data_IF_943886161241
#
_entry.id   IF_943886161241
#
_cell.length_a   1.000
_cell.length_b   1.000
_cell.length_c   1.000
_cell.angle_alpha   90.00
_cell.angle_beta   90.00
_cell.angle_gamma   90.00
#
_symmetry.space_group_name_H-M   'P 1'
#
loop_
_entity.id
_entity.type
_entity.pdbx_description
1 polymer ?
#
# COMPACT_ATOMS: atom_id res chain seq x y z
N UNK A 1 -54.93 -0.15 22.96
CA UNK A 1 -55.58 -1.73 23.32
C UNK A 1 -54.23 -2.36 22.59
N UNK A 2 -53.20 -2.61 23.45
CA UNK A 2 -51.91 -3.45 23.31
C UNK A 2 -51.27 -3.46 22.17
N UNK A 3 -50.20 -3.12 22.72
CA UNK A 3 -48.32 -3.04 22.54
C UNK A 3 -47.71 -4.31 21.49
N UNK A 4 -46.80 -4.16 20.64
CA UNK A 4 -45.81 -5.23 20.44
C UNK A 4 -44.33 -4.47 19.75
N UNK A 5 -43.80 -4.51 20.55
CA UNK A 5 -42.45 -4.18 19.98
C UNK A 5 -42.10 -5.76 20.48
N UNK A 6 -40.47 -6.47 19.25
CA UNK A 6 -39.46 -6.39 20.09
C UNK A 6 -37.98 -6.15 19.09
N UNK A 7 -37.16 -5.62 20.59
CA UNK A 7 -36.00 -5.45 20.63
C UNK A 7 -35.09 -6.51 20.91
N UNK A 8 -34.54 -7.05 19.78
CA UNK A 8 -33.27 -8.31 19.93
C UNK A 8 -32.25 -7.44 20.40
N UNK A 9 -31.59 -7.74 21.53
CA UNK A 9 -30.15 -7.19 22.91
C UNK A 9 -29.49 -8.50 23.02
N UNK A 10 -28.64 -8.90 21.86
CA UNK A 10 -27.46 -10.05 22.21
C UNK A 10 -26.51 -9.16 22.94
N UNK A 11 -26.38 -9.63 24.10
CA UNK A 11 -25.53 -9.49 25.40
C UNK A 11 -24.71 -10.62 25.45
N UNK A 12 -23.55 -10.43 25.01
CA UNK A 12 -22.19 -11.43 25.42
C UNK A 12 -22.15 -11.61 26.78
N UNK A 13 -22.69 -12.58 27.38
CA UNK A 13 -22.14 -13.05 28.70
C UNK A 13 -20.81 -13.52 29.02
N UNK A 14 -20.22 -12.51 29.84
CA UNK A 14 -18.64 -13.44 30.35
C UNK A 14 -18.50 -14.83 31.22
N UNK A 15 -18.32 -15.26 31.68
CA UNK A 15 -18.46 -16.19 32.52
C UNK A 15 -16.83 -16.29 33.29
N UNK A 16 -16.68 -15.87 34.16
CA UNK A 16 -15.31 -16.05 35.05
C UNK A 16 -16.59 -16.75 35.64
N UNK A 17 -15.53 -17.81 36.43
CA UNK A 17 -15.17 -18.63 37.54
C UNK A 17 -14.72 -19.72 37.46
N UNK A 18 -13.40 -20.29 37.29
CA UNK A 18 -12.35 -21.54 37.61
C UNK A 18 -11.46 -21.01 38.56
N UNK A 19 -11.53 -21.04 39.71
CA UNK A 19 -10.81 -22.35 40.73
C UNK A 19 -9.94 -21.65 41.67
N UNK A 20 -9.95 -20.80 42.54
CA UNK A 20 -8.89 -21.06 44.03
C UNK A 20 -7.98 -22.72 44.37
N UNK A 21 -6.98 -23.06 44.46
CA UNK A 21 -6.61 -23.10 45.51
C UNK A 21 -4.71 -23.71 45.52
N UNK A 22 -3.87 -23.84 46.36
CA UNK A 22 -2.69 -24.13 46.31
C UNK A 22 -1.47 -23.27 46.82
N UNK A 23 -1.51 -22.77 47.86
CA UNK A 23 -0.33 -22.25 48.49
C UNK A 23 0.27 -23.63 49.25
N UNK A 24 1.23 -23.55 48.37
CA UNK A 24 2.26 -24.48 49.15
C UNK A 24 3.55 -23.55 49.61
N UNK A 25 3.86 -22.83 50.89
CA UNK A 25 5.01 -22.44 51.27
C UNK A 25 6.15 -23.70 51.63
N UNK A 26 7.19 -24.07 51.14
CA UNK A 26 8.29 -25.74 51.40
C UNK A 26 8.73 -24.52 52.29
N UNK A 27 8.45 -24.40 53.86
CA UNK A 27 9.80 -24.57 54.88
C UNK A 27 10.82 -25.32 54.80
N UNK A 28 12.30 -24.80 54.77
CA UNK A 28 13.45 -25.30 54.49
C UNK A 28 13.89 -24.71 56.01
N UNK A 29 14.32 -25.49 56.82
CA UNK A 29 15.21 -25.32 58.41
C UNK A 29 16.39 -25.73 57.93
N UNK A 30 17.04 -24.84 58.23
CA UNK A 30 18.76 -24.75 58.62
C UNK A 30 19.36 -26.15 59.31
N UNK A 31 20.86 -26.78 58.08
CA UNK A 31 21.85 -26.82 59.29
C UNK A 31 23.25 -27.17 58.45
N UNK A 32 24.32 -26.22 58.70
CA UNK A 32 25.05 -26.74 57.66
C UNK A 32 26.65 -25.52 57.84
N UNK A 33 27.12 -25.28 59.03
CA UNK A 33 28.14 -24.66 58.68
C UNK A 33 29.25 -25.23 58.97
N UNK A 34 30.10 -24.91 57.38
CA UNK A 34 31.16 -25.15 57.28
C UNK A 34 32.00 -23.72 56.58
N UNK A 35 33.22 -23.99 57.43
CA UNK A 35 34.36 -22.42 57.60
C UNK A 35 35.02 -22.36 56.18
N UNK A 36 34.91 -21.40 55.73
CA UNK A 36 36.23 -21.13 54.60
C UNK A 36 36.57 -19.99 54.92
N UNK A 37 38.08 -19.48 55.23
CA UNK A 37 38.55 -18.51 54.97
C UNK A 37 38.28 -17.12 54.47
N UNK A 38 38.28 -15.95 54.85
CA UNK A 38 38.66 -14.63 54.22
C UNK A 38 39.77 -14.91 53.59
N UNK A 39 39.43 -14.31 52.48
CA UNK A 39 40.35 -13.35 51.25
C UNK A 39 40.23 -12.12 51.54
N UNK A 40 41.10 -10.97 52.21
CA UNK A 40 41.15 -9.91 51.58
C UNK A 40 40.77 -9.28 50.18
N UNK A 41 39.58 -8.24 50.15
CA UNK A 41 39.55 -7.78 48.88
C UNK A 41 40.76 -7.02 48.26
N UNK A 42 41.36 -6.68 46.84
CA UNK A 42 40.86 -5.45 46.52
C UNK A 42 40.10 -4.42 46.22
N UNK A 43 39.47 -3.41 46.71
CA UNK A 43 39.26 -2.09 45.56
C UNK A 43 38.15 -2.21 44.23
N UNK A 44 36.91 -1.77 45.13
CA UNK A 44 36.07 -2.01 43.69
C UNK A 44 36.59 -0.89 42.52
N UNK A 45 36.79 -0.74 41.28
CA UNK A 45 37.09 -0.19 40.32
C UNK A 45 35.70 -0.05 39.49
N UNK A 46 34.80 1.09 40.33
CA UNK A 46 33.88 1.58 39.61
C UNK A 46 34.36 2.61 38.70
N UNK A 47 34.61 1.86 37.38
CA UNK A 47 34.47 2.77 36.00
C UNK A 47 33.21 3.00 35.62
N UNK A 48 32.94 4.23 35.86
CA UNK A 48 31.83 5.08 35.49
C UNK A 48 31.70 5.94 33.77
N UNK A 49 32.26 5.01 33.08
CA UNK A 49 32.42 5.99 31.86
C UNK A 49 30.46 5.80 31.96
N UNK A 50 30.81 7.52 31.23
CA UNK A 50 29.36 7.90 30.87
C UNK A 50 29.25 7.17 29.37
N UNK A 51 28.35 6.82 29.43
CA UNK A 51 27.60 5.92 28.28
C UNK A 51 27.20 7.51 27.34
N UNK A 52 27.84 8.06 26.48
CA UNK A 52 27.65 8.85 25.70
C UNK A 52 26.18 7.83 24.92
N UNK A 53 24.88 8.89 24.91
CA UNK A 53 23.95 8.91 24.52
C UNK A 53 24.36 9.38 22.95
N UNK A 54 24.46 8.24 22.20
CA UNK A 54 24.63 8.44 20.97
C UNK A 54 23.41 9.06 20.32
N UNK A 55 22.99 10.63 19.91
CA UNK A 55 22.00 11.26 19.59
C UNK A 55 22.57 11.83 18.26
N UNK A 56 22.47 10.39 17.81
CA UNK A 56 23.01 10.21 16.18
C UNK A 56 21.78 9.38 14.86
N UNK A 57 20.75 9.22 16.00
CA UNK A 57 19.50 8.17 14.76
C UNK A 57 18.51 9.35 14.37
N UNK A 58 18.71 10.44 14.31
CA UNK A 58 17.40 11.09 13.23
C UNK A 58 17.81 11.28 11.69
N UNK A 59 19.20 11.63 11.46
CA UNK A 59 20.02 11.63 10.18
C UNK A 59 19.81 10.61 9.22
N UNK A 60 19.88 9.22 9.57
CA UNK A 60 19.59 7.78 9.82
C UNK A 60 18.26 7.25 8.93
N UNK A 61 17.34 7.93 10.23
CA UNK A 61 15.92 7.49 9.89
C UNK A 61 15.64 8.00 8.60
N UNK A 62 15.91 9.45 8.56
CA UNK A 62 15.51 10.76 7.77
C UNK A 62 15.59 9.84 5.69
N UNK A 63 16.64 9.25 6.15
CA UNK A 63 17.68 8.43 4.68
C UNK A 63 17.07 7.71 4.85
N UNK A 64 16.21 6.56 5.39
CA UNK A 64 15.74 5.40 5.54
C UNK A 64 14.39 5.70 5.06
N UNK A 65 13.64 6.93 5.33
CA UNK A 65 12.50 6.83 5.18
C UNK A 65 12.14 7.70 3.83
N UNK A 66 13.24 8.49 2.79
CA UNK A 66 13.31 9.16 1.38
C UNK A 66 13.42 7.77 0.87
N UNK A 67 14.33 6.99 1.04
CA UNK A 67 14.68 5.71 0.24
C UNK A 67 13.42 4.53 0.10
N UNK A 68 12.77 4.38 0.89
CA UNK A 68 11.54 3.99 1.24
C UNK A 68 10.70 4.42 -0.01
N UNK A 69 10.13 5.66 0.23
CA UNK A 69 9.38 6.60 -0.85
C UNK A 69 9.74 7.20 -1.71
N UNK A 70 11.19 6.99 -2.05
CA UNK A 70 11.43 7.21 -3.27
C UNK A 70 10.64 7.11 -4.99
N UNK A 71 10.13 5.82 -4.73
CA UNK A 71 9.56 5.11 -6.14
C UNK A 71 8.72 6.39 -6.54
N UNK A 72 7.72 6.44 -5.53
CA UNK A 72 6.53 7.39 -6.19
C UNK A 72 7.13 8.67 -6.32
N UNK A 73 7.21 8.92 -5.19
CA UNK A 73 8.14 10.70 -5.69
C UNK A 73 8.26 10.94 -6.98
N UNK A 74 9.54 9.83 -7.94
CA UNK A 74 9.87 9.57 -9.09
C UNK A 74 8.52 9.51 -9.70
N UNK A 75 7.84 8.81 -9.50
CA UNK A 75 6.42 8.57 -10.23
C UNK A 75 6.09 10.23 -11.24
N UNK A 76 5.50 10.73 -9.77
CA UNK A 76 5.01 11.88 -9.36
C UNK A 76 5.94 13.21 -10.25
N UNK A 77 7.18 13.14 -10.16
CA UNK A 77 7.86 13.85 -10.95
C UNK A 77 8.35 13.53 -11.94
N UNK A 78 7.95 12.33 -12.35
CA UNK A 78 7.81 12.59 -13.87
C UNK A 78 6.72 12.81 -14.71
N UNK A 79 5.92 12.37 -13.94
CA UNK A 79 4.49 13.22 -14.49
C UNK A 79 4.39 14.58 -14.55
N UNK A 80 4.69 15.15 -13.57
CA UNK A 80 5.06 16.76 -13.58
C UNK A 80 6.10 17.42 -14.83
N UNK A 81 7.26 16.76 -14.94
CA UNK A 81 7.99 17.51 -16.16
C UNK A 81 7.60 16.95 -16.85
N UNK A 82 6.88 15.94 -17.53
CA UNK A 82 6.48 15.90 -18.68
C UNK A 82 5.10 16.82 -18.90
N UNK A 83 4.22 17.03 -18.18
CA UNK A 83 3.39 17.83 -17.75
C UNK A 83 3.72 19.29 -17.74
N UNK A 84 5.00 19.78 -17.21
CA UNK A 84 5.57 21.15 -17.35
C UNK A 84 5.79 20.97 -19.11
N UNK A 85 6.23 20.47 -19.67
CA UNK A 85 6.85 20.12 -21.22
C UNK A 85 5.48 20.53 -22.31
N UNK A 86 4.38 19.98 -21.97
CA UNK A 86 3.38 19.63 -22.24
C UNK A 86 2.42 21.19 -22.69
N UNK A 87 2.73 21.59 -21.03
CA UNK A 87 1.78 22.91 -20.79
C UNK A 87 2.94 23.99 -21.74
N UNK A 88 4.04 24.40 -21.78
CA UNK A 88 4.46 24.56 -23.21
C UNK A 88 4.25 24.74 -24.35
N UNK A 89 4.26 23.05 -24.68
CA UNK A 89 3.25 23.27 -26.25
C UNK A 89 2.10 23.09 -26.27
N UNK A 90 1.39 23.51 -25.52
CA UNK A 90 -0.47 24.32 -25.56
C UNK A 90 -0.88 22.80 -25.53
N UNK A 91 -0.76 21.75 -24.64
CA UNK A 91 -1.27 20.06 -24.40
C UNK A 91 -0.81 19.66 -25.51
N UNK A 92 -0.37 19.80 -26.56
CA UNK A 92 -0.06 19.23 -27.94
C UNK A 92 0.26 17.90 -27.65
N UNK A 93 1.49 17.30 -26.40
CA UNK A 93 1.57 15.69 -26.14
C UNK A 93 0.37 14.61 -25.91
N UNK A 94 -0.81 15.27 -25.43
CA UNK A 94 -1.97 15.15 -25.55
C UNK A 94 -2.73 13.89 -26.64
N UNK A 95 -2.08 13.99 -27.88
CA UNK A 95 -1.87 13.44 -29.00
C UNK A 95 -1.54 12.01 -29.16
N UNK A 96 -0.76 11.81 -28.32
CA UNK A 96 0.11 10.68 -28.12
C UNK A 96 -0.42 10.03 -27.17
N UNK A 97 -1.39 10.31 -26.48
CA UNK A 97 -2.73 9.51 -25.82
C UNK A 97 -2.77 7.79 -26.61
N UNK A 98 -3.44 7.13 -25.02
CA UNK A 98 -3.71 5.87 -25.90
C UNK A 98 -5.31 6.10 -27.35
N UNK A 99 -5.14 5.93 -28.93
CA UNK A 99 -5.72 5.60 -29.39
C UNK A 99 -6.33 4.68 -29.31
N UNK A 100 -7.56 4.24 -29.21
CA UNK A 100 -8.25 2.88 -29.53
C UNK A 100 -8.64 2.33 -30.36
N UNK A 101 -7.87 1.11 -30.91
CA UNK A 101 -7.75 0.53 -32.14
C UNK A 101 -7.38 0.65 -33.72
N UNK A 102 -5.99 1.57 -32.91
CA UNK A 102 -4.81 2.38 -33.91
C UNK A 102 -4.29 2.05 -33.80
N UNK A 103 -2.79 1.30 -34.55
CA UNK A 103 -1.65 1.16 -34.34
C UNK A 103 -1.12 2.12 -33.75
N UNK A 104 -0.99 3.55 -34.16
CA UNK A 104 -0.31 4.76 -33.77
C UNK A 104 -0.75 4.96 -32.02
N UNK A 105 -2.15 4.52 -31.81
CA UNK A 105 -1.84 4.69 -30.25
C UNK A 105 -2.00 3.91 -29.17
N UNK A 106 -0.64 2.78 -29.39
CA UNK A 106 -0.03 1.21 -28.96
C UNK A 106 0.70 1.98 -28.79
N UNK A 107 1.74 3.50 -28.36
CA UNK A 107 2.69 4.31 -27.98
C UNK A 107 2.13 4.97 -27.04
N UNK A 108 0.75 5.43 -26.85
CA UNK A 108 -0.09 5.88 -25.43
C UNK A 108 -0.10 4.40 -24.01
N UNK A 109 0.26 3.35 -24.67
CA UNK A 109 -0.02 2.45 -23.58
C UNK A 109 1.30 3.03 -22.20
N UNK A 110 2.23 3.21 -22.49
CA UNK A 110 3.25 3.36 -21.56
C UNK A 110 3.18 5.27 -21.17
N UNK A 111 2.91 5.56 -21.86
CA UNK A 111 2.61 7.12 -21.94
C UNK A 111 2.07 7.97 -21.07
N UNK A 112 0.48 7.69 -21.62
CA UNK A 112 -0.79 7.89 -21.21
C UNK A 112 -0.74 8.60 -19.52
N UNK A 113 -0.31 7.06 -18.70
CA UNK A 113 0.21 8.08 -17.69
C UNK A 113 -0.09 9.23 -16.69
N UNK A 114 1.46 9.59 -18.03
CA UNK A 114 2.28 10.95 -17.87
C UNK A 114 1.75 12.01 -18.91
N UNK A 115 0.86 11.88 -19.54
CA UNK A 115 0.08 12.72 -20.57
C UNK A 115 -0.75 13.74 -19.76
N UNK A 116 -1.63 14.65 -19.90
CA UNK A 116 -2.47 15.25 -18.98
C UNK A 116 -3.54 15.93 -19.95
N UNK A 117 -4.79 16.17 -19.86
CA UNK A 117 -5.36 17.00 -20.26
C UNK A 117 -5.72 18.61 -20.49
N UNK A 118 -4.54 19.11 -19.02
CA UNK A 118 -4.78 20.06 -18.34
C UNK A 118 -3.99 20.33 -17.22
N UNK A 119 -3.74 21.36 -16.27
CA UNK A 119 -3.36 21.44 -15.56
C UNK A 119 -4.07 20.74 -13.61
N UNK A 120 -5.46 21.36 -14.52
CA UNK A 120 -6.48 20.48 -13.36
C UNK A 120 -6.27 19.02 -13.38
N UNK A 121 -6.32 18.61 -14.56
CA UNK A 121 -5.94 16.92 -14.61
C UNK A 121 -4.77 16.43 -13.57
N UNK A 122 -3.88 17.35 -13.78
CA UNK A 122 -2.44 16.61 -13.20
C UNK A 122 -2.90 16.73 -11.99
N UNK A 123 -3.13 17.75 -11.15
CA UNK A 123 -3.60 18.18 -10.10
C UNK A 123 -4.38 17.35 -9.32
N UNK A 124 -5.81 16.39 -9.78
CA UNK A 124 -6.72 15.80 -9.56
C UNK A 124 -5.90 14.75 -9.33
N UNK A 125 -4.75 14.06 -9.71
CA UNK A 125 -4.43 12.72 -10.03
C UNK A 125 -3.35 12.75 -9.49
N UNK A 126 -2.51 13.74 -8.57
CA UNK A 126 -1.22 13.73 -7.82
C UNK A 126 -1.67 13.15 -6.79
N UNK A 127 -2.84 14.28 -5.50
CA UNK A 127 -3.12 13.50 -4.58
C UNK A 127 -3.12 12.06 -4.50
N UNK A 128 -4.60 11.73 -4.97
CA UNK A 128 -4.69 9.97 -4.88
C UNK A 128 -3.50 9.40 -5.65
N UNK A 129 -2.68 9.44 -6.56
CA UNK A 129 -1.66 8.83 -6.88
C UNK A 129 -0.29 8.24 -5.68
N UNK A 130 0.12 9.63 -5.13
CA UNK A 130 0.77 9.81 -3.53
C UNK A 130 0.71 9.12 -2.78
N UNK A 131 -1.11 9.10 -2.27
CA UNK A 131 -1.45 8.23 -1.33
C UNK A 131 -1.90 6.64 -1.65
N UNK A 132 -2.25 6.47 -2.93
CA UNK A 132 -2.47 4.70 -2.60
C UNK A 132 -1.00 4.24 -3.71
N UNK A 133 -0.17 5.23 -4.26
CA UNK A 133 1.33 4.62 -4.41
C UNK A 133 1.74 4.63 -3.32
N UNK A 134 2.04 5.17 -2.06
CA UNK A 134 2.89 5.49 -0.59
C UNK A 134 2.13 3.69 -0.21
N UNK A 135 0.39 4.06 -0.03
CA UNK A 135 -0.10 2.62 0.40
C UNK A 135 0.17 1.56 -0.10
N UNK A 136 0.63 1.26 -1.45
CA UNK A 136 0.83 -0.11 -2.53
C UNK A 136 2.40 0.15 -2.29
N UNK A 137 3.44 1.15 -1.69
CA UNK A 137 4.55 0.73 -1.25
C UNK A 137 4.74 0.21 0.48
N UNK A 138 3.73 0.17 0.91
CA UNK A 138 3.83 -0.71 2.02
C UNK A 138 3.82 -2.11 1.99
N UNK A 139 3.46 -2.44 0.92
CA UNK A 139 4.03 -4.22 0.26
C UNK A 139 5.76 -3.84 -0.41
N UNK A 140 6.42 -3.21 -0.22
CA UNK A 140 7.78 -3.67 -1.14
C UNK A 140 7.92 -2.66 -2.28
N UNK A 141 8.89 -2.38 -2.68
CA UNK A 141 9.40 -1.70 -3.81
C UNK A 141 9.08 -2.34 -5.36
N UNK A 142 9.64 -3.72 -5.04
CA UNK A 142 9.41 -4.80 -6.47
C UNK A 142 7.95 -5.09 -6.54
N UNK A 143 7.08 -5.12 -5.60
CA UNK A 143 5.92 -5.33 -5.48
C UNK A 143 5.19 -3.96 -5.91
N UNK A 144 5.53 -2.74 -5.81
CA UNK A 144 5.25 -1.58 -6.35
C UNK A 144 5.45 -1.42 -7.94
N UNK A 145 6.47 -1.45 -7.88
CA UNK A 145 6.67 -1.46 -9.19
C UNK A 145 6.52 -2.68 -10.62
N UNK A 146 5.84 -3.51 -10.21
CA UNK A 146 5.00 -4.97 -10.71
C UNK A 146 3.35 -4.14 -10.91
N UNK A 147 3.40 -3.93 -9.56
CA UNK A 147 1.62 -3.29 -9.52
C UNK A 147 1.92 -1.79 -10.86
N UNK A 148 2.63 -1.45 -10.59
CA UNK A 148 2.63 0.13 -11.78
C UNK A 148 2.60 -0.28 -12.54
N UNK A 149 3.68 -1.10 -13.35
CA UNK A 149 3.83 -1.52 -14.87
C UNK A 149 2.88 -2.51 -15.22
N UNK A 150 2.57 -3.36 -14.31
CA UNK A 150 1.35 -4.28 -14.94
C UNK A 150 0.07 -3.63 -14.95
N UNK A 151 -0.38 -2.89 -14.33
CA UNK A 151 -1.25 -1.90 -14.22
C UNK A 151 -1.36 -0.77 -16.07
N UNK A 152 -0.08 -0.45 -15.63
CA UNK A 152 -0.07 0.50 -16.57
C UNK A 152 -0.54 -0.09 -18.00
N UNK A 153 0.41 -1.77 -18.58
CA UNK A 153 0.27 -2.51 -19.81
C UNK A 153 -1.02 -3.02 -20.12
N UNK A 154 -1.84 -3.49 -18.90
CA UNK A 154 -3.07 -4.38 -18.60
C UNK A 154 -4.27 -3.36 -19.23
N UNK A 155 -4.09 -2.43 -18.11
CA UNK A 155 -5.56 -1.27 -18.09
C UNK A 155 -5.01 -0.61 -19.52
N UNK A 156 -3.89 -0.31 -20.37
CA UNK A 156 -3.73 0.27 -21.71
C UNK A 156 -3.81 -0.39 -22.91
N UNK A 157 -3.67 -1.89 -22.66
CA UNK A 157 -4.47 -2.41 -23.80
C UNK A 157 -5.71 -2.48 -23.76
N UNK A 158 -6.37 -3.28 -22.58
CA UNK A 158 -7.95 -2.91 -22.48
C UNK A 158 -8.98 -1.64 -23.18
N UNK A 159 -8.12 -0.41 -22.16
CA UNK A 159 -8.27 0.98 -23.10
C UNK A 159 -8.26 0.79 -24.57
N UNK A 160 -7.56 0.73 -25.14
CA UNK A 160 -6.71 0.19 -26.58
C UNK A 160 -7.85 -0.56 -27.28
N UNK A 161 -8.21 -1.73 -26.87
CA UNK A 161 -8.98 -3.12 -27.48
C UNK A 161 -10.79 -2.14 -27.28
N UNK A 162 -11.22 -1.82 -26.05
CA UNK A 162 -12.41 -1.81 -25.97
C UNK A 162 -12.68 -0.09 -25.58
N UNK A 163 -11.94 1.06 -25.49
CA UNK A 163 -12.56 2.22 -25.13
C UNK A 163 -12.57 2.79 -26.13
N UNK A 164 -13.59 4.15 -26.33
CA UNK A 164 -14.42 4.77 -27.64
C UNK A 164 -13.00 5.53 -28.18
N UNK A 165 -13.41 5.99 -29.60
CA UNK A 165 -12.26 6.34 -30.14
C UNK A 165 -11.89 7.68 -30.01
N UNK A 166 -11.70 8.33 -29.19
CA UNK A 166 -10.82 9.31 -28.84
C UNK A 166 -9.56 9.25 -28.19
N UNK A 167 -8.50 10.16 -27.49
CA UNK A 167 -7.32 10.25 -27.29
C UNK A 167 -7.91 9.72 -25.37
N UNK A 168 -7.10 9.22 -25.06
CA UNK A 168 -7.28 8.59 -23.38
C UNK A 168 -6.09 9.24 -22.89
N UNK A 169 -5.89 9.89 -21.77
CA UNK A 169 -4.37 10.52 -21.36
C UNK A 169 -4.96 10.71 -19.53
N UNK A 170 -4.06 10.32 -18.76
CA UNK A 170 -4.00 10.58 -17.80
C UNK A 170 -3.86 9.66 -16.67
N UNK A 171 -3.22 9.86 -15.51
CA UNK A 171 -2.48 9.00 -14.37
C UNK A 171 -3.80 8.31 -13.92
N UNK A 172 -4.89 8.42 -13.97
CA UNK A 172 -6.34 8.49 -12.91
C UNK A 172 -6.61 6.18 -13.45
N UNK A 173 -6.57 6.04 -14.88
CA UNK A 173 -6.41 4.50 -14.97
C UNK A 173 -5.23 4.04 -13.37
N UNK A 174 -4.40 4.81 -13.97
CA UNK A 174 -3.01 3.85 -12.62
C UNK A 174 -3.96 4.02 -11.82
N UNK A 175 -4.27 5.07 -10.72
CA UNK A 175 -4.59 5.64 -9.43
C UNK A 175 -5.95 4.40 -9.20
N UNK A 176 -6.87 4.27 -10.28
CA UNK A 176 -8.00 2.93 -9.80
C UNK A 176 -7.30 1.77 -10.22
N UNK A 177 -6.54 2.04 -10.68
CA UNK A 177 -5.82 0.20 -10.38
C UNK A 177 -4.77 -0.13 -9.60
N UNK A 178 -3.92 1.14 -8.85
CA UNK A 178 -3.63 0.89 -7.23
C UNK A 178 -4.82 0.76 -6.29
N UNK A 179 -5.63 1.36 -6.41
CA UNK A 179 -7.11 1.32 -5.59
C UNK A 179 -7.63 -0.36 -5.67
N UNK A 180 -7.68 -0.84 -6.78
CA UNK A 180 -7.98 -2.11 -7.20
C UNK A 180 -7.39 -3.51 -6.88
N UNK A 181 -5.82 -2.70 -6.97
CA UNK A 181 -4.88 -3.74 -6.26
C UNK A 181 -4.67 -4.37 -4.84
N UNK A 182 -4.93 -2.89 -3.82
CA UNK A 182 -5.38 -3.00 -2.55
C UNK A 182 -5.94 -3.81 -2.26
N UNK A 183 -7.01 -3.40 -2.71
CA UNK A 183 -8.78 -4.16 -2.19
C UNK A 183 -8.64 -6.04 -2.91
N UNK A 184 -8.20 -6.13 -3.31
CA UNK A 184 -7.77 -7.42 -3.76
C UNK A 184 -6.55 -8.30 -3.52
N UNK A 185 -5.71 -7.15 -2.97
CA UNK A 185 -4.66 -7.77 -1.65
C UNK A 185 -5.37 -7.85 -0.78
N UNK A 186 -6.49 -7.46 0.16
CA UNK A 186 -6.60 -7.56 1.20
C UNK A 186 -7.83 -8.76 1.21
N UNK A 187 -7.82 -8.96 0.55
CA UNK A 187 -8.92 -10.13 0.17
C UNK A 187 -7.84 -11.65 -0.10
N UNK A 188 -6.81 -11.97 -1.31
CA UNK A 188 -5.89 -12.86 -1.06
C UNK A 188 -5.02 -12.72 0.20
N UNK A 189 -4.55 -11.89 0.72
CA UNK A 189 -3.82 -12.31 1.66
C UNK A 189 -4.40 -12.28 3.15
N UNK A 190 -4.90 -11.49 3.34
CA UNK A 190 -6.29 -12.20 4.54
C UNK A 190 -5.09 -11.57 5.73
N UNK A 191 -4.26 -10.88 5.81
CA UNK A 191 -3.14 -10.13 6.95
C UNK A 191 -3.84 -8.76 7.49
N UNK A 192 -3.67 -8.25 8.50
CA UNK A 192 -3.96 -7.33 9.21
C UNK A 192 -3.75 -6.10 8.57
N UNK A 193 -2.15 -6.05 8.56
CA UNK A 193 -2.03 -4.87 7.43
C UNK A 193 -2.70 -4.52 6.14
N UNK A 194 -2.63 -6.05 5.66
CA UNK A 194 -3.39 -5.82 4.41
C UNK A 194 -4.83 -5.13 4.25
N UNK A 195 -5.88 -5.88 5.46
CA UNK A 195 -6.76 -5.42 5.65
C UNK A 195 -7.29 -3.79 6.01
N UNK A 196 -6.08 -3.34 7.07
CA UNK A 196 -6.37 -2.21 7.74
C UNK A 196 -6.33 -0.74 6.07
N UNK A 197 -5.19 -1.14 5.41
CA UNK A 197 -4.50 -0.61 4.00
C UNK A 197 -5.92 -0.24 3.08
N UNK A 198 -6.57 -1.84 3.01
CA UNK A 198 -7.62 -1.78 1.99
C UNK A 198 -8.97 -0.81 3.17
N UNK A 199 -9.18 -0.67 3.95
CA UNK A 199 -9.76 -0.09 4.98
C UNK A 199 -9.47 1.61 4.51
N UNK A 200 -8.52 1.74 5.17
CA UNK A 200 -8.32 3.60 4.41
C UNK A 200 -8.52 3.80 2.98
N UNK A 201 -8.12 2.64 2.54
CA UNK A 201 -8.17 2.86 0.92
C UNK A 201 -9.48 3.33 0.22
N UNK A 202 -10.85 2.44 0.91
CA UNK A 202 -11.60 2.35 0.68
C UNK A 202 -12.60 3.87 1.41
N UNK A 203 -12.16 4.06 2.62
CA UNK A 203 -12.62 5.34 3.57
C UNK A 203 -12.14 6.66 2.82
N UNK A 204 -11.05 6.44 2.12
CA UNK A 204 -10.85 7.96 1.88
C UNK A 204 -10.56 8.07 0.31
N UNK A 205 -10.88 7.12 -0.58
CA UNK A 205 -11.25 6.85 -1.68
C UNK A 205 -12.37 5.84 -2.37
N UNK A 206 -13.33 5.18 -1.69
CA UNK A 206 -14.25 5.09 -2.49
C UNK A 206 -15.53 5.63 -3.11
N UNK A 207 -14.88 7.10 -3.08
CA UNK A 207 -16.18 7.97 -4.02
C UNK A 207 -15.44 7.49 -5.61
N UNK A 208 -14.33 7.67 -5.56
CA UNK A 208 -13.81 7.08 -6.87
C UNK A 208 -14.69 6.14 -7.86
N UNK A 209 -14.99 5.43 -7.38
CA UNK A 209 -15.83 4.56 -8.08
C UNK A 209 -17.42 4.95 -8.60
N UNK A 210 -17.46 6.21 -8.50
CA UNK A 210 -18.27 6.77 -8.94
C UNK A 210 -17.63 7.32 -10.15
N UNK A 211 -16.23 7.77 -10.76
CA UNK A 211 -15.45 7.90 -11.84
C UNK A 211 -15.55 6.30 -12.91
N UNK A 212 -16.44 5.31 -12.45
CA UNK A 212 -16.45 4.30 -13.46
C UNK A 212 -17.15 4.43 -14.81
N UNK A 213 -18.09 5.58 -13.94
CA UNK A 213 -19.93 5.65 -14.69
C UNK A 213 -19.23 6.60 -15.62
N UNK A 214 -20.48 6.50 -16.88
CA UNK A 214 -20.21 7.46 -18.38
C UNK A 214 -20.74 8.54 -18.10
N UNK A 215 -20.56 9.60 -16.68
CA UNK A 215 -21.27 10.49 -16.39
C UNK A 215 -21.05 11.74 -17.03
N UNK A 216 -19.75 12.01 -17.31
CA UNK A 216 -19.09 12.90 -18.36
C UNK A 216 -17.71 12.76 -19.26
N UNK A 217 -18.44 13.31 -20.53
CA UNK A 217 -18.14 13.26 -21.76
C UNK A 217 -16.77 13.40 -21.98
N UNK A 218 -15.74 14.03 -21.56
CA UNK A 218 -14.21 14.09 -21.18
C UNK A 218 -13.68 13.14 -20.38
N UNK A 219 -14.09 12.84 -19.15
CA UNK A 219 -13.66 12.11 -18.36
C UNK A 219 -14.01 10.52 -18.83
N UNK A 220 -12.24 9.57 -19.00
CA UNK A 220 -12.04 8.60 -19.62
C UNK A 220 -12.67 7.50 -18.87
N UNK A 221 -13.26 7.24 -18.42
CA UNK A 221 -14.40 6.35 -18.00
C UNK A 221 -13.73 4.91 -18.20
N UNK A 222 -13.77 4.70 -19.22
CA UNK A 222 -13.38 3.19 -19.50
C UNK A 222 -11.48 3.45 -18.73
N UNK A 223 -10.43 4.52 -18.67
CA UNK A 223 -9.25 4.36 -18.37
C UNK A 223 -9.81 3.68 -16.58
N UNK A 224 -10.77 4.50 -16.06
CA UNK A 224 -10.89 3.81 -14.46
C UNK A 224 -11.52 2.69 -14.38
N UNK A 225 -12.34 2.00 -15.57
CA UNK A 225 -12.79 0.65 -14.85
C UNK A 225 -11.88 -0.31 -15.46
N UNK A 226 -11.15 0.22 -16.60
CA UNK A 226 -10.19 -0.72 -17.15
C UNK A 226 -8.67 -0.65 -15.84
N UNK A 227 -8.38 0.54 -15.78
CA UNK A 227 -7.27 0.62 -14.32
C UNK A 227 -7.68 -0.57 -13.39
N UNK A 228 -9.38 -0.02 -12.53
CA UNK A 228 -9.73 -0.82 -11.91
C UNK A 228 -9.65 -2.44 -11.62
N UNK A 229 -10.16 -2.84 -13.22
CA UNK A 229 -9.90 -4.23 -13.54
C UNK A 229 -8.17 -4.80 -13.03
N UNK A 230 -7.58 -4.02 -13.83
CA UNK A 230 -6.15 -4.00 -14.04
C UNK A 230 -5.39 -4.75 -12.29
N UNK A 231 -5.92 -3.23 -11.92
CA UNK A 231 -5.38 -3.38 -10.54
C UNK A 231 -5.21 -4.62 -9.79
N UNK A 232 -6.93 -5.06 -9.81
CA UNK A 232 -7.26 -6.63 -9.26
C UNK A 232 -6.42 -7.78 -9.80
N UNK A 233 -6.70 -7.73 -11.37
CA UNK A 233 -5.90 -8.47 -12.05
C UNK A 233 -4.24 -9.24 -11.63
N UNK A 234 -3.32 -8.12 -11.72
CA UNK A 234 -2.12 -7.94 -11.29
C UNK A 234 -1.98 -8.49 -9.95
N UNK A 235 -3.06 -8.03 -8.91
CA UNK A 235 -2.41 -8.60 -7.62
C UNK A 235 -2.94 -9.77 -7.36
N UNK A 236 -3.81 -10.81 -8.15
CA UNK A 236 -4.26 -11.90 -8.36
C UNK A 236 -3.22 -13.00 -9.10
N UNK A 237 -2.51 -12.16 -9.96
CA UNK A 237 -1.27 -12.78 -10.72
C UNK A 237 -0.43 -12.49 -9.67
N UNK A 238 0.54 -11.86 -8.89
CA UNK A 238 1.06 -12.01 -8.01
C UNK A 238 1.38 -12.68 -6.96
N UNK A 239 0.04 -13.42 -6.85
CA UNK A 239 -0.12 -14.59 -5.62
C UNK A 239 0.35 -15.83 -5.89
N UNK A 240 0.02 -15.93 -7.54
CA UNK A 240 0.10 -17.26 -8.01
C UNK A 240 1.51 -17.37 -7.85
N UNK A 241 2.36 -16.12 -8.49
CA UNK A 241 3.75 -16.57 -8.91
C UNK A 241 4.83 -16.55 -7.39
N UNK A 242 4.07 -16.03 -6.33
CA UNK A 242 5.01 -16.44 -5.32
C UNK A 242 5.61 -17.72 -5.07
N UNK A 243 7.02 -17.77 -5.16
CA UNK A 243 7.32 -19.65 -4.74
C UNK A 243 6.40 -20.18 -3.34
N UNK A 244 6.01 -21.25 -3.95
CA UNK A 244 5.85 -21.75 -2.27
C UNK A 244 6.84 -22.30 -1.23
N UNK A 245 6.94 -21.66 0.03
CA UNK A 245 7.72 -22.42 0.86
C UNK A 245 8.50 -23.45 1.12
N UNK A 246 8.19 -24.72 0.33
CA UNK A 246 8.18 -25.55 0.06
C UNK A 246 9.24 -26.24 -0.68
N UNK A 247 9.84 -25.39 -1.61
CA UNK A 247 10.12 -26.04 -2.74
C UNK A 247 11.79 -26.33 -3.08
N UNK A 248 12.59 -25.39 -1.92
CA UNK A 248 14.16 -24.64 -1.89
C UNK A 248 14.40 -26.29 -0.73
N UNK A 249 13.87 -27.35 -0.24
CA UNK A 249 14.63 -27.81 0.47
C UNK A 249 15.06 -29.51 0.09
N UNK A 250 14.89 -29.18 -1.50
CA UNK A 250 15.07 -30.44 -1.82
C UNK A 250 16.25 -30.29 -2.88
N UNK A 251 17.10 -30.28 -2.61
CA UNK A 251 18.40 -30.39 -3.71
C UNK A 251 19.53 -30.88 -3.04
#
# INVERSE_FOLDING_TARGET
MLLFRPTLNIGFVWNNNLIRAGVQLKRWTTQGQAKVKRRLTPACSFGSEPRALKFGKGFGSMELIKKKFSPIIVLVAAIWIVEAVNLFLGHGLTSWGILPRRASGLIGIPLAPFLHAGLWHAISNTVPLLILGALTLIGGKTRFWANTVGIVLLSGVLVWLFARGVSHVGASGLVLGYFGALLARAYFERGFVSIAVACVTMILYGGMLWGILPLRSYISFEGHLFGLIAGIAVAWLGQKLKPRTGDTKAS
#
